data_IF_120649787092
#
_entry.id   IF_120649787092
#
_cell.length_a   1.000
_cell.length_b   1.000
_cell.length_c   1.000
_cell.angle_alpha   90.00
_cell.angle_beta   90.00
_cell.angle_gamma   90.00
#
_symmetry.space_group_name_H-M   'P 1'
#
loop_
_entity.id
_entity.type
_entity.pdbx_description
1 polymer ?
#
# COMPACT_ATOMS: atom_id res chain seq x y z
N UNK A 1 -19.62 15.02 -29.93
CA UNK A 1 -19.18 14.58 -28.49
C UNK A 1 -19.91 14.88 -27.22
N UNK A 2 -20.23 13.78 -26.50
CA UNK A 2 -20.92 14.25 -25.37
C UNK A 2 -20.27 15.26 -24.37
N UNK A 3 -21.34 16.22 -24.01
CA UNK A 3 -21.50 17.63 -23.41
C UNK A 3 -20.96 16.85 -21.76
N UNK A 4 -20.84 15.45 -21.51
CA UNK A 4 -21.05 14.70 -20.39
C UNK A 4 -19.41 14.60 -19.53
N UNK A 5 -19.19 15.25 -18.59
CA UNK A 5 -18.10 16.10 -17.47
C UNK A 5 -18.23 15.26 -16.13
N UNK A 6 -16.48 14.50 -16.43
CA UNK A 6 -16.48 13.99 -14.98
C UNK A 6 -15.66 14.57 -14.23
N UNK A 7 -15.62 15.14 -13.01
CA UNK A 7 -14.24 15.50 -12.01
C UNK A 7 -14.21 14.44 -11.17
N UNK A 8 -12.99 14.22 -11.22
CA UNK A 8 -11.74 13.02 -10.26
C UNK A 8 -11.37 14.03 -9.76
N UNK A 9 -11.27 13.74 -8.40
CA UNK A 9 -10.75 14.12 -7.21
C UNK A 9 -9.68 13.00 -6.50
N UNK A 10 -8.28 13.72 -6.90
CA UNK A 10 -6.88 13.17 -6.43
C UNK A 10 -6.40 12.61 -8.00
N UNK A 11 -4.88 13.14 -8.14
CA UNK A 11 -4.44 12.15 -9.40
C UNK A 11 -3.24 11.06 -8.73
N UNK A 12 -3.48 10.52 -7.59
CA UNK A 12 -2.93 9.43 -7.20
C UNK A 12 -3.65 8.22 -8.88
N UNK A 13 -2.73 6.83 -8.78
CA UNK A 13 -3.32 5.88 -10.01
C UNK A 13 -4.33 5.81 -9.97
N UNK A 14 -5.52 5.61 -8.86
CA UNK A 14 -6.51 5.44 -9.04
C UNK A 14 -7.50 6.32 -10.16
N UNK A 15 -7.08 7.87 -9.55
CA UNK A 15 -7.82 8.27 -10.37
C UNK A 15 -6.97 8.84 -11.73
N UNK A 16 -6.36 8.64 -11.99
CA UNK A 16 -5.61 8.60 -13.51
C UNK A 16 -6.14 7.55 -14.12
N UNK A 17 -6.11 6.68 -13.50
CA UNK A 17 -6.75 5.12 -13.82
C UNK A 17 -8.29 5.89 -14.60
N UNK A 18 -8.85 6.30 -13.84
CA UNK A 18 -10.43 6.21 -13.89
C UNK A 18 -10.40 7.52 -14.97
N UNK A 19 -9.38 8.20 -14.97
CA UNK A 19 -9.81 9.62 -15.94
C UNK A 19 -8.94 9.02 -17.17
N UNK A 20 -8.70 7.95 -17.44
CA UNK A 20 -7.78 7.47 -18.43
C UNK A 20 -8.82 6.87 -19.36
N UNK A 21 -9.59 5.94 -18.28
CA UNK A 21 -10.93 5.11 -18.65
C UNK A 21 -12.05 5.57 -18.87
N UNK A 22 -12.24 6.68 -18.40
CA UNK A 22 -13.42 7.88 -19.13
C UNK A 22 -13.57 7.96 -20.46
N UNK A 23 -12.18 8.66 -20.59
CA UNK A 23 -11.97 8.86 -22.46
C UNK A 23 -12.00 8.04 -23.08
N UNK A 24 -11.62 6.67 -22.71
CA UNK A 24 -11.71 5.44 -23.55
C UNK A 24 -12.79 5.47 -23.93
N UNK A 25 -13.97 5.70 -23.39
CA UNK A 25 -15.33 5.60 -23.15
C UNK A 25 -16.24 6.67 -23.63
N UNK A 26 -15.30 7.87 -24.18
CA UNK A 26 -15.62 9.14 -24.44
C UNK A 26 -16.56 9.79 -23.99
N UNK A 27 -16.14 10.13 -22.84
CA UNK A 27 -16.41 10.80 -21.58
C UNK A 27 -15.24 12.02 -21.07
N UNK A 28 -15.34 13.12 -20.98
CA UNK A 28 -14.79 14.14 -20.13
C UNK A 28 -13.92 13.69 -18.82
N UNK A 29 -13.02 14.37 -18.52
CA UNK A 29 -12.86 14.14 -16.99
C UNK A 29 -11.34 15.07 -17.27
N UNK A 30 -11.83 15.76 -15.90
CA UNK A 30 -11.19 16.50 -15.26
C UNK A 30 -10.38 15.88 -13.93
N UNK A 31 -9.32 16.12 -13.83
CA UNK A 31 -8.72 15.46 -12.68
C UNK A 31 -7.75 16.62 -11.80
N UNK A 32 -8.41 16.78 -10.37
CA UNK A 32 -7.93 18.06 -9.46
C UNK A 32 -7.28 17.43 -8.18
N UNK A 33 -6.05 17.48 -8.42
CA UNK A 33 -4.62 17.10 -7.56
C UNK A 33 -4.03 18.16 -6.62
N UNK A 34 -4.24 17.69 -5.29
CA UNK A 34 -3.94 18.75 -4.26
C UNK A 34 -2.50 18.99 -4.27
N UNK A 35 -1.30 18.08 -4.65
CA UNK A 35 -0.11 18.33 -4.59
C UNK A 35 0.34 19.10 -5.84
N UNK A 36 1.67 19.24 -5.77
CA UNK A 36 1.89 19.93 -7.32
C UNK A 36 2.55 18.77 -7.84
N UNK A 37 2.43 17.71 -7.58
CA UNK A 37 2.97 16.18 -8.45
C UNK A 37 1.72 15.54 -8.23
N UNK A 38 1.71 14.33 -9.56
CA UNK A 38 0.75 13.49 -9.43
C UNK A 38 1.37 12.00 -8.84
N UNK A 39 0.69 10.58 -8.77
CA UNK A 39 0.91 9.89 -8.41
C UNK A 39 0.36 9.40 -6.75
N UNK A 40 0.50 10.24 -5.60
CA UNK A 40 -0.47 9.91 -4.97
C UNK A 40 0.82 9.00 -3.86
N UNK A 41 0.55 7.88 -3.59
CA UNK A 41 1.12 7.07 -2.94
C UNK A 41 1.78 6.43 -3.53
N UNK A 42 2.46 6.85 -4.47
CA UNK A 42 3.61 6.25 -5.35
C UNK A 42 4.67 7.99 -5.32
N UNK A 43 5.41 7.75 -4.83
CA UNK A 43 6.55 8.96 -4.93
C UNK A 43 7.81 8.72 -5.37
N UNK A 44 8.63 9.69 -6.24
CA UNK A 44 10.29 9.04 -6.45
C UNK A 44 11.20 10.00 -6.02
N UNK A 45 12.10 9.57 -5.68
CA UNK A 45 13.29 10.68 -5.20
C UNK A 45 14.83 9.97 -5.83
N UNK A 46 15.28 10.97 -5.34
CA UNK A 46 16.94 10.88 -5.92
C UNK A 46 17.97 10.84 -4.76
N UNK A 47 18.84 9.87 -4.93
CA UNK A 47 20.22 9.45 -4.40
C UNK A 47 20.88 10.77 -4.66
N UNK A 48 22.24 11.21 -3.86
CA UNK A 48 22.91 12.55 -4.70
C UNK A 48 23.72 12.45 -5.79
N UNK A 49 23.99 10.89 -6.10
CA UNK A 49 24.53 10.40 -7.22
C UNK A 49 23.46 10.28 -8.79
N UNK A 50 21.73 10.82 -7.90
CA UNK A 50 21.08 10.72 -9.37
C UNK A 50 20.60 9.79 -9.39
N UNK A 51 20.68 8.32 -8.72
CA UNK A 51 19.78 7.42 -8.75
C UNK A 51 18.80 7.07 -8.41
N UNK A 52 17.50 7.05 -8.85
CA UNK A 52 16.19 6.67 -8.57
C UNK A 52 16.20 5.67 -7.31
N UNK A 53 15.26 6.59 -6.25
CA UNK A 53 14.91 5.81 -5.28
C UNK A 53 13.03 5.97 -5.15
N UNK A 54 12.05 5.37 -4.93
CA UNK A 54 11.13 5.18 -4.59
C UNK A 54 10.29 5.30 -3.16
N UNK A 55 9.91 6.26 -3.07
CA UNK A 55 9.40 6.98 -1.46
C UNK A 55 8.67 6.69 -1.22
N UNK A 56 8.03 6.37 -1.84
CA UNK A 56 6.20 5.57 -1.69
C UNK A 56 6.06 4.05 -2.28
N UNK A 57 5.15 3.75 -2.96
CA UNK A 57 5.11 1.90 -3.68
C UNK A 57 5.55 1.82 -4.56
N UNK A 58 5.95 0.58 -4.93
CA UNK A 58 7.72 0.19 -5.92
C UNK A 58 7.61 -0.66 -6.33
N UNK A 59 6.43 -2.03 -5.79
CA UNK A 59 6.73 -3.27 -6.38
C UNK A 59 6.00 -3.65 -7.06
N UNK A 60 5.75 -4.36 -8.22
CA UNK A 60 4.80 -5.34 -8.94
C UNK A 60 5.04 -6.85 -8.77
N UNK A 61 3.94 -7.83 -8.78
CA UNK A 61 4.16 -8.87 -8.59
C UNK A 61 3.38 -9.72 -10.25
N UNK A 62 3.38 -11.43 -10.07
CA UNK A 62 3.63 -12.01 -11.08
C UNK A 62 1.69 -12.13 -11.29
N UNK A 63 0.73 -11.67 -9.98
CA UNK A 63 -0.27 -12.14 -10.71
C UNK A 63 -1.32 -10.57 -10.29
N UNK A 64 -0.06 -9.58 -10.30
CA UNK A 64 -0.46 -8.03 -10.78
C UNK A 64 -1.01 -7.63 -11.94
N UNK A 65 -1.87 -8.16 -12.81
CA UNK A 65 -2.14 -8.07 -14.50
C UNK A 65 -2.32 -7.44 -15.39
N UNK A 66 -2.84 -6.58 -14.22
CA UNK A 66 -3.19 -5.02 -14.83
C UNK A 66 -2.11 -3.96 -14.88
N UNK A 67 -1.52 -4.03 -13.76
CA UNK A 67 -0.49 -3.01 -13.78
C UNK A 67 0.93 -3.60 -14.74
N UNK A 68 1.16 -4.71 -15.26
CA UNK A 68 1.97 -5.15 -15.98
C UNK A 68 1.33 -4.87 -17.44
N UNK A 69 -0.11 -4.91 -17.66
CA UNK A 69 -0.86 -4.73 -18.84
C UNK A 69 -0.13 -2.91 -19.04
N UNK A 70 -0.41 -1.91 -17.98
CA UNK A 70 -0.39 -0.90 -18.06
C UNK A 70 1.10 -0.45 -18.37
N UNK A 71 2.09 -0.99 -17.23
CA UNK A 71 3.39 -0.41 -17.45
C UNK A 71 3.69 -0.62 -19.21
N UNK A 72 3.03 -1.78 -19.79
CA UNK A 72 3.47 -2.22 -21.44
C UNK A 72 2.96 -0.97 -22.03
N UNK A 73 1.65 -0.92 -22.11
CA UNK A 73 0.67 0.33 -22.27
C UNK A 73 1.27 1.51 -22.43
N UNK A 74 2.04 1.93 -21.40
CA UNK A 74 3.00 3.34 -21.13
C UNK A 74 4.50 3.21 -21.26
N UNK A 75 4.50 2.05 -22.71
CA UNK A 75 6.10 1.96 -22.62
C UNK A 75 6.97 1.76 -21.66
N UNK A 76 6.76 1.12 -20.45
CA UNK A 76 7.55 1.42 -19.38
C UNK A 76 8.31 -0.16 -19.25
N UNK A 77 9.85 -0.05 -18.62
CA UNK A 77 9.95 -1.22 -18.15
C UNK A 77 10.46 -1.69 -16.62
N UNK A 78 10.19 -3.46 -16.84
CA UNK A 78 10.55 -3.94 -15.05
C UNK A 78 12.08 -4.58 -15.08
N UNK A 79 12.18 -4.39 -13.88
CA UNK A 79 13.43 -5.40 -13.25
C UNK A 79 13.17 -6.16 -12.05
N UNK A 80 13.55 -7.41 -12.40
CA UNK A 80 13.85 -8.20 -10.45
C UNK A 80 14.20 -7.67 -9.84
N UNK A 81 13.50 -7.47 -8.28
CA UNK A 81 13.89 -6.79 -6.75
C UNK A 81 15.08 -8.24 -7.06
N UNK A 82 16.76 -7.72 -6.74
CA UNK A 82 17.53 -8.64 -6.13
C UNK A 82 17.32 -9.97 -5.34
N UNK A 83 17.55 -11.17 -5.34
CA UNK A 83 17.00 -12.08 -4.65
C UNK A 83 18.06 -13.36 -4.48
N UNK A 84 18.95 -12.97 -5.21
CA UNK A 84 20.16 -13.99 -4.93
C UNK A 84 20.98 -14.11 -3.43
N UNK A 85 21.34 -15.35 -3.34
CA UNK A 85 21.69 -15.63 -1.70
C UNK A 85 20.53 -16.41 -0.75
N UNK A 86 21.07 -15.64 0.61
CA UNK A 86 19.94 -16.10 1.54
C UNK A 86 19.72 -14.77 2.65
N UNK A 87 17.96 -14.94 3.47
CA UNK A 87 17.75 -14.16 3.85
C UNK A 87 18.10 -14.03 5.36
N UNK A 88 18.68 -12.84 5.98
CA UNK A 88 18.31 -12.57 7.74
C UNK A 88 17.16 -12.56 8.02
N UNK A 89 17.13 -13.95 9.01
CA UNK A 89 15.44 -14.20 9.76
C UNK A 89 16.07 -14.16 11.53
N UNK A 90 16.14 -13.20 12.07
CA UNK A 90 15.77 -12.75 13.86
C UNK A 90 14.70 -12.95 13.97
N UNK A 91 14.33 -14.05 15.05
CA UNK A 91 12.76 -14.38 15.60
C UNK A 91 13.14 -14.67 17.68
N UNK A 92 12.85 -13.50 18.16
CA UNK A 92 13.33 -14.36 19.51
C UNK A 92 14.52 -13.74 19.18
N UNK A 93 15.39 -14.29 20.58
CA UNK A 93 16.90 -14.43 20.60
C UNK A 93 17.84 -15.02 19.76
N UNK A 94 17.55 -15.61 18.50
CA UNK A 94 18.27 -16.29 17.06
C UNK A 94 18.04 -15.88 16.54
N UNK A 95 19.22 -15.45 15.62
CA UNK A 95 19.21 -15.06 14.18
C UNK A 95 19.66 -16.21 13.29
N UNK A 96 19.21 -16.43 12.57
CA UNK A 96 19.37 -17.38 11.25
C UNK A 96 19.18 -17.20 9.98
N UNK A 97 19.89 -18.05 8.73
CA UNK A 97 20.19 -17.80 7.27
C UNK A 97 18.52 -18.65 6.30
N UNK A 98 17.65 -18.12 6.03
CA UNK A 98 16.81 -18.96 5.52
C UNK A 98 17.11 -18.93 3.78
N UNK A 99 16.81 -19.71 3.11
CA UNK A 99 17.06 -19.66 1.61
C UNK A 99 15.73 -18.74 0.95
N UNK A 100 15.78 -17.28 -0.12
CA UNK A 100 15.57 -16.84 -0.80
C UNK A 100 14.30 -17.07 -1.61
N UNK A 101 13.95 -18.54 -2.11
CA UNK A 101 13.06 -19.48 -2.97
C UNK A 101 11.88 -19.27 -2.16
N UNK A 102 10.62 -19.06 -2.24
CA UNK A 102 9.39 -18.94 -1.90
C UNK A 102 8.98 -20.54 -1.09
N UNK A 103 8.62 -20.69 -0.36
CA UNK A 103 8.22 -22.23 0.25
C UNK A 103 9.76 -22.22 1.51
N UNK A 104 10.66 -21.49 1.54
CA UNK A 104 12.09 -21.59 2.05
C UNK A 104 11.40 -21.78 3.80
N UNK A 105 12.22 -22.68 4.38
CA UNK A 105 12.03 -22.81 5.42
C UNK A 105 13.10 -22.26 6.93
N UNK A 106 12.83 -21.73 7.80
CA UNK A 106 13.81 -20.87 8.39
C UNK A 106 14.26 -21.77 9.26
N UNK A 107 15.87 -22.17 9.71
CA UNK A 107 16.39 -23.58 10.44
C UNK A 107 15.70 -22.78 12.31
N UNK A 108 14.55 -23.85 12.22
CA UNK A 108 14.01 -23.29 13.96
C UNK A 108 13.65 -24.52 14.50
N UNK A 109 13.27 -24.71 15.71
CA UNK A 109 13.45 -25.62 16.40
C UNK A 109 11.46 -26.79 15.92
N UNK A 110 11.38 -27.98 15.62
CA UNK A 110 10.37 -28.69 14.65
C UNK A 110 8.98 -28.22 15.55
N UNK A 111 9.20 -28.18 16.56
CA UNK A 111 7.73 -27.85 16.96
C UNK A 111 7.21 -25.70 16.92
N UNK A 112 7.89 -25.60 16.94
CA UNK A 112 8.17 -23.94 16.51
C UNK A 112 7.36 -24.47 14.97
N UNK A 113 8.18 -24.91 14.07
CA UNK A 113 7.97 -25.33 12.68
C UNK A 113 6.67 -26.10 12.35
N UNK A 114 5.83 -26.50 13.01
CA UNK A 114 5.02 -27.48 12.64
C UNK A 114 4.09 -27.08 13.65
N UNK A 115 3.87 -25.66 14.64
CA UNK A 115 2.70 -24.39 14.96
C UNK A 115 2.50 -23.49 13.81
N UNK A 116 4.52 -22.83 12.91
CA UNK A 116 3.88 -22.23 12.35
C UNK A 116 3.21 -22.72 10.77
N UNK A 117 3.61 -23.67 10.46
CA UNK A 117 3.12 -24.77 9.29
C UNK A 117 1.58 -24.92 9.62
N UNK A 118 0.96 -24.98 10.46
CA UNK A 118 -0.65 -25.30 11.21
C UNK A 118 -1.15 -24.09 10.97
N UNK A 119 -0.77 -23.19 11.08
CA UNK A 119 -0.78 -21.51 11.68
C UNK A 119 -1.17 -21.11 10.06
N UNK A 120 -0.43 -20.79 9.39
CA UNK A 120 -0.42 -20.70 7.96
C UNK A 120 -1.02 -21.95 7.14
N UNK A 121 -1.19 -22.57 6.90
CA UNK A 121 -2.39 -23.72 6.54
C UNK A 121 -4.26 -23.48 6.94
N UNK A 122 -4.51 -22.95 7.75
CA UNK A 122 -5.38 -22.79 9.19
C UNK A 122 -5.93 -21.59 8.18
N UNK A 123 -4.70 -20.29 8.27
CA UNK A 123 -5.29 -18.95 7.76
C UNK A 123 -5.54 -18.79 6.64
N UNK A 124 -4.81 -19.61 5.40
CA UNK A 124 -5.12 -19.88 4.27
C UNK A 124 -6.20 -20.57 3.97
N UNK A 125 -6.62 -21.19 4.09
CA UNK A 125 -8.01 -22.18 4.39
C UNK A 125 -9.01 -21.58 4.95
N UNK A 126 -9.21 -20.54 5.41
CA UNK A 126 -10.17 -19.61 5.99
C UNK A 126 -10.19 -18.29 5.34
N UNK A 127 -8.98 -17.73 5.08
CA UNK A 127 -9.20 -16.71 3.50
C UNK A 127 -9.31 -17.51 2.23
N UNK A 128 -9.20 -18.15 1.88
CA UNK A 128 -9.79 -18.79 0.92
C UNK A 128 -11.00 -18.89 1.03
N UNK A 129 -12.04 -18.99 1.42
CA UNK A 129 -13.35 -18.83 1.40
C UNK A 129 -14.38 -17.58 2.17
N UNK A 130 -13.27 -16.40 2.02
CA UNK A 130 -13.95 -15.16 2.16
C UNK A 130 -14.06 -14.38 0.31
N UNK A 131 -15.25 -14.44 0.53
CA UNK A 131 -15.59 -13.65 -0.95
C UNK A 131 -14.99 -12.23 -0.89
N UNK A 132 -14.26 -11.92 -2.57
CA UNK A 132 -13.78 -10.98 -2.01
C UNK A 132 -14.44 -9.54 -3.56
N UNK A 133 -15.62 -9.82 -3.19
CA UNK A 133 -16.39 -8.46 -3.78
C UNK A 133 -17.19 -8.41 -2.62
N UNK A 134 -17.72 -9.40 -1.32
CA UNK A 134 -18.57 -8.78 -0.56
C UNK A 134 -17.99 -9.28 0.76
N UNK A 135 -17.04 -9.44 1.05
CA UNK A 135 -16.20 -10.08 2.63
C UNK A 135 -17.24 -10.07 3.81
N UNK A 136 -17.66 -8.74 4.06
CA UNK A 136 -19.24 -8.76 5.04
C UNK A 136 -20.42 -10.16 5.08
N UNK A 137 -20.37 -11.42 3.83
CA UNK A 137 -20.99 -11.96 3.75
C UNK A 137 -20.46 -12.94 3.69
N UNK A 138 -19.10 -13.44 4.05
CA UNK A 138 -18.28 -14.68 4.45
C UNK A 138 -19.46 -15.82 5.77
N UNK A 139 -19.26 -16.87 6.06
CA UNK A 139 -20.15 -17.90 6.58
C UNK A 139 -19.74 -17.17 8.14
N UNK A 140 -18.82 -17.01 8.43
CA UNK A 140 -18.10 -16.60 9.96
C UNK A 140 -17.77 -15.18 9.44
N UNK A 141 -18.50 -14.64 9.29
CA UNK A 141 -17.79 -13.20 9.25
C UNK A 141 -18.33 -12.11 10.45
N UNK A 142 -19.23 -12.31 10.63
CA UNK A 142 -19.65 -11.79 12.04
C UNK A 142 -18.52 -12.21 13.33
N UNK A 143 -17.63 -14.01 12.96
CA UNK A 143 -17.13 -14.22 14.36
C UNK A 143 -15.69 -13.64 13.87
N UNK A 144 -15.30 -13.83 12.61
CA UNK A 144 -14.18 -13.54 12.25
C UNK A 144 -13.97 -11.34 12.24
N UNK A 145 -14.70 -11.04 11.56
CA UNK A 145 -14.68 -8.81 12.10
C UNK A 145 -14.72 -8.78 13.69
N UNK A 146 -15.87 -9.77 14.32
CA UNK A 146 -15.89 -9.45 16.04
C UNK A 146 -14.70 -9.09 16.71
N UNK A 147 -13.16 -10.11 16.20
CA UNK A 147 -12.01 -10.28 16.55
C UNK A 147 -11.24 -9.50 16.22
N UNK A 148 -9.99 -9.28 16.78
CA UNK A 148 -8.58 -9.18 16.55
C UNK A 148 -8.04 -9.59 15.31
N UNK A 149 -7.33 -9.62 14.97
CA UNK A 149 -5.76 -10.61 14.22
C UNK A 149 -5.17 -10.98 15.54
N UNK A 150 -4.75 -10.08 15.93
CA UNK A 150 -3.91 -10.65 17.45
C UNK A 150 -5.10 -11.80 18.40
N UNK A 151 -6.38 -11.81 18.40
CA UNK A 151 -7.24 -12.37 19.35
C UNK A 151 -6.98 -14.10 18.37
N UNK A 152 -7.12 -13.54 17.12
CA UNK A 152 -6.87 -15.04 15.69
C UNK A 152 -5.30 -15.59 16.38
N UNK A 153 -4.24 -15.38 16.21
CA UNK A 153 -3.10 -15.50 16.44
C UNK A 153 -3.09 -16.07 17.52
N UNK A 154 -3.37 -15.46 18.78
CA UNK A 154 -3.10 -16.83 19.92
C UNK A 154 -4.16 -17.20 20.50
N UNK A 155 -5.02 -17.15 19.88
CA UNK A 155 -5.96 -18.58 19.76
C UNK A 155 -5.40 -19.52 19.34
N UNK A 156 -4.98 -19.33 18.04
CA UNK A 156 -4.52 -20.57 16.97
C UNK A 156 -3.19 -20.97 16.89
N UNK A 157 -1.87 -20.20 17.65
CA UNK A 157 -0.60 -20.66 17.74
C UNK A 157 -0.14 -21.02 19.12
N UNK A 158 0.34 -21.75 19.27
CA UNK A 158 1.11 -22.08 20.36
C UNK A 158 2.33 -21.47 21.01
N UNK A 159 3.36 -21.52 19.64
CA UNK A 159 4.79 -21.07 19.96
C UNK A 159 4.69 -19.41 20.41
N UNK A 160 5.83 -18.56 20.96
CA UNK A 160 6.31 -17.22 20.73
C UNK A 160 6.66 -16.83 19.64
N UNK A 161 7.69 -17.76 18.89
CA UNK A 161 7.67 -17.38 17.61
C UNK A 161 6.73 -17.73 16.67
N UNK A 162 6.25 -18.96 16.17
CA UNK A 162 4.89 -17.98 15.28
C UNK A 162 3.84 -17.06 15.10
N UNK A 163 3.89 -16.81 16.71
CA UNK A 163 3.17 -15.02 17.44
C UNK A 163 3.83 -14.30 16.69
N UNK A 164 5.18 -14.19 17.03
CA UNK A 164 5.84 -13.30 16.32
C UNK A 164 6.09 -12.89 14.83
N UNK A 165 6.22 -14.21 14.32
CA UNK A 165 6.09 -14.17 12.67
C UNK A 165 4.78 -13.43 12.20
N UNK A 166 3.87 -14.13 13.06
CA UNK A 166 2.49 -13.42 12.45
C UNK A 166 2.35 -11.83 12.38
N UNK A 167 2.84 -11.18 13.89
CA UNK A 167 2.75 -10.24 13.84
C UNK A 167 4.02 -9.41 13.15
N UNK A 168 5.05 -9.68 13.03
CA UNK A 168 6.02 -9.05 11.83
C UNK A 168 5.09 -9.26 10.56
N UNK A 169 4.64 -10.14 10.21
CA UNK A 169 3.96 -10.03 8.98
C UNK A 169 2.61 -8.84 8.76
N UNK A 170 2.19 -9.13 10.21
CA UNK A 170 0.96 -7.77 9.98
C UNK A 170 1.67 -6.70 9.91
N UNK A 171 2.64 -6.34 10.66
CA UNK A 171 3.22 -5.09 10.55
C UNK A 171 3.98 -4.93 9.34
N UNK A 172 4.81 -5.64 8.39
CA UNK A 172 5.15 -5.31 7.17
C UNK A 172 4.04 -5.61 5.89
N UNK A 173 3.04 -5.77 6.07
CA UNK A 173 2.02 -6.00 5.24
C UNK A 173 0.50 -4.35 5.14
N UNK A 174 0.59 -4.50 6.62
CA UNK A 174 -1.18 -3.37 7.03
C UNK A 174 0.09 -1.94 7.87
N UNK A 175 1.12 -2.11 7.90
CA UNK A 175 1.83 -0.76 8.91
C UNK A 175 0.88 -0.48 10.30
N UNK A 176 0.25 -1.67 10.59
CA UNK A 176 0.11 -1.73 11.99
C UNK A 176 -0.25 -2.62 12.35
N UNK A 177 -0.87 -2.68 13.69
CA UNK A 177 -0.61 -4.08 14.93
C UNK A 177 -1.25 -4.93 14.88
N UNK A 178 -0.91 -6.48 14.92
CA UNK A 178 -2.59 -7.13 14.59
C UNK A 178 -2.93 -7.12 16.13
N UNK A 179 -3.27 -6.26 16.45
CA UNK A 179 -4.69 -5.89 17.81
C UNK A 179 -5.27 -4.91 17.31
N UNK A 180 -4.94 -4.09 16.26
CA UNK A 180 -5.97 -3.10 15.10
C UNK A 180 -6.38 -3.59 14.23
N UNK A 181 -6.04 -4.64 13.65
CA UNK A 181 -6.48 -5.21 12.76
C UNK A 181 -8.04 -6.17 12.76
N UNK A 182 -9.05 -5.93 12.37
CA UNK A 182 -9.55 -7.12 12.13
C UNK A 182 -9.47 -8.86 11.33
N UNK A 183 -9.63 -9.84 11.84
CA UNK A 183 -9.17 -11.27 11.71
C UNK A 183 -9.67 -10.98 10.16
N UNK A 184 -11.31 -10.63 10.02
CA UNK A 184 -11.81 -11.01 8.77
C UNK A 184 -11.12 -9.78 7.49
N UNK A 185 -10.35 -8.89 7.92
CA UNK A 185 -9.31 -8.36 7.31
C UNK A 185 -8.79 -8.50 6.61
N UNK A 186 -7.73 -9.16 7.84
CA UNK A 186 -6.00 -9.76 7.60
C UNK A 186 -6.33 -10.71 5.93
N UNK A 187 -7.28 -11.76 6.37
CA UNK A 187 -8.29 -13.50 5.47
C UNK A 187 -8.32 -12.44 4.34
N UNK A 188 -9.44 -11.35 4.22
CA UNK A 188 -9.78 -10.77 2.78
C UNK A 188 -8.21 -10.06 2.37
N UNK A 189 -7.61 -9.13 2.79
CA UNK A 189 -6.74 -8.62 2.30
C UNK A 189 -5.46 -10.21 1.67
N UNK A 190 -4.94 -10.97 2.47
CA UNK A 190 -3.99 -12.19 1.93
C UNK A 190 -4.80 -13.11 0.27
N UNK A 191 -5.81 -13.10 0.90
CA UNK A 191 -6.85 -13.55 -0.32
C UNK A 191 -6.96 -12.68 -1.66
N UNK A 192 -6.68 -11.14 -1.65
CA UNK A 192 -7.03 -10.02 -2.34
C UNK A 192 -5.93 -10.28 -3.40
N UNK A 193 -4.69 -11.06 -2.59
CA UNK A 193 -3.72 -10.59 -3.53
C UNK A 193 -2.94 -12.01 -4.09
N UNK A 194 -2.80 -12.70 -3.02
CA UNK A 194 -2.21 -14.34 -3.14
C UNK A 194 -2.58 -15.11 -2.04
N UNK A 195 -2.16 -15.16 -0.99
CA UNK A 195 -1.71 -15.33 0.16
C UNK A 195 -0.70 -14.19 1.63
N UNK A 196 -1.04 -14.60 2.38
CA UNK A 196 0.49 -13.99 3.48
C UNK A 196 1.96 -14.30 3.28
N UNK A 197 2.37 -15.20 2.17
CA UNK A 197 3.56 -15.65 2.05
C UNK A 197 3.56 -15.13 0.92
N UNK A 198 2.67 -15.18 0.05
CA UNK A 198 3.12 -14.02 -1.83
C UNK A 198 3.10 -13.10 -1.40
N UNK A 199 2.27 -12.07 -0.15
CA UNK A 199 2.07 -10.76 0.16
C UNK A 199 3.74 -10.17 0.44
N UNK A 200 4.73 -11.16 1.23
CA UNK A 200 5.76 -10.96 1.76
C UNK A 200 6.81 -11.03 1.10
N UNK A 201 6.60 -12.06 -0.54
CA UNK A 201 7.95 -13.08 -0.84
C UNK A 201 8.38 -11.74 -2.18
N UNK A 202 9.33 -11.93 -2.27
CA UNK A 202 10.07 -11.75 -3.65
C UNK A 202 9.97 -12.30 -4.62
N UNK A 203 10.53 -13.57 -4.21
CA UNK A 203 10.16 -15.16 -5.43
C UNK A 203 8.97 -15.29 -5.31
N UNK A 204 8.53 -14.96 -6.80
CA UNK A 204 7.08 -15.24 -7.23
C UNK A 204 5.80 -14.59 -6.19
N UNK A 205 6.02 -12.99 -5.79
CA UNK A 205 5.42 -12.17 -4.68
C UNK A 205 5.14 -11.45 -5.16
N UNK A 206 4.11 -10.54 -3.76
CA UNK A 206 4.64 -8.98 -4.57
C UNK A 206 5.83 -8.06 -4.35
N UNK A 207 6.47 -8.66 -4.45
CA UNK A 207 7.63 -7.35 -4.41
C UNK A 207 8.65 -7.89 -5.19
N UNK A 208 8.22 -9.03 -6.54
CA UNK A 208 9.31 -9.56 -7.39
C UNK A 208 9.93 -8.57 -7.97
N UNK A 209 8.97 -7.63 -8.47
CA UNK A 209 9.86 -6.27 -9.85
C UNK A 209 9.86 -5.27 -9.41
N UNK A 210 10.65 -4.47 -9.52
CA UNK A 210 10.41 -2.95 -9.31
C UNK A 210 10.32 -2.05 -11.48
N UNK A 211 9.91 -1.24 -11.36
CA UNK A 211 9.74 -0.46 -12.46
C UNK A 211 11.14 0.65 -12.58
N UNK A 212 11.80 0.43 -13.77
CA UNK A 212 12.94 1.32 -14.29
C UNK A 212 12.28 2.33 -14.46
N UNK A 213 13.16 3.61 -13.79
CA UNK A 213 13.29 4.51 -13.24
C UNK A 213 12.09 5.27 -12.26
N UNK A 214 11.31 4.14 -11.60
CA UNK A 214 10.22 4.19 -10.58
C UNK A 214 9.23 4.01 -10.44
N UNK A 215 8.50 3.80 -9.64
CA UNK A 215 7.10 3.72 -10.12
C UNK A 215 6.11 4.64 -10.43
N UNK A 216 6.54 6.20 -10.08
CA UNK A 216 6.01 7.30 -10.46
C UNK A 216 5.81 7.18 -11.63
N UNK A 217 6.78 6.88 -12.61
CA UNK A 217 6.95 6.84 -14.15
C UNK A 217 5.63 6.69 -14.46
N UNK A 218 4.83 5.58 -14.03
CA UNK A 218 3.03 5.41 -14.73
C UNK A 218 2.61 6.53 -14.12
N UNK A 219 2.10 7.11 -13.38
CA UNK A 219 1.56 8.45 -12.98
C UNK A 219 1.97 9.27 -13.79
N UNK A 220 3.38 9.57 -14.04
CA UNK A 220 3.51 10.87 -14.78
C UNK A 220 3.26 10.34 -16.34
N UNK A 221 3.08 9.26 -16.62
CA UNK A 221 2.78 9.02 -18.37
C UNK A 221 1.65 9.15 -18.72
N UNK A 222 0.43 8.60 -17.75
CA UNK A 222 -1.14 9.08 -17.66
C UNK A 222 -1.16 10.14 -17.50
N UNK A 223 -0.22 10.96 -16.28
CA UNK A 223 -0.82 12.43 -16.39
C UNK A 223 -0.73 13.35 -17.78
N UNK A 224 0.56 13.20 -18.33
CA UNK A 224 0.67 13.49 -20.05
C UNK A 224 0.02 13.53 -20.82
N UNK A 225 -0.73 12.32 -20.86
CA UNK A 225 -2.16 12.07 -21.35
C UNK A 225 -3.04 13.10 -21.46
N UNK A 226 -3.52 13.56 -19.93
CA UNK A 226 -4.43 14.34 -19.97
C UNK A 226 -4.36 15.99 -20.09
N UNK A 227 -3.43 16.82 -20.31
CA UNK A 227 -2.65 17.76 -20.23
C UNK A 227 -3.44 18.86 -19.45
N UNK A 228 -4.17 19.77 -20.54
CA UNK A 228 -4.58 20.91 -19.36
C UNK A 228 -5.80 20.54 -18.57
N UNK A 229 -6.31 19.57 -18.85
CA UNK A 229 -7.27 18.72 -17.97
C UNK A 229 -6.76 18.27 -16.72
N UNK A 230 -5.82 17.99 -15.99
CA UNK A 230 -5.02 17.94 -14.81
C UNK A 230 -4.62 19.11 -14.11
N UNK A 231 -5.28 19.36 -13.19
CA UNK A 231 -5.12 20.95 -12.21
C UNK A 231 -4.18 19.80 -10.83
N UNK A 232 -2.73 20.81 -11.25
CA UNK A 232 -2.28 20.41 -9.79
C UNK A 232 -2.60 21.66 -8.84
N UNK A 233 -2.24 21.74 -7.70
CA UNK A 233 -1.87 22.87 -6.78
C UNK A 233 -3.12 23.24 -6.45
N UNK A 234 -4.30 22.35 -6.22
CA UNK A 234 -5.62 22.35 -6.32
C UNK A 234 -6.10 21.59 -4.89
N UNK A 235 -5.68 21.68 -3.72
CA UNK A 235 -6.43 21.04 -2.57
C UNK A 235 -8.50 21.01 -2.53
N UNK A 236 -8.41 19.98 -2.80
CA UNK A 236 -10.20 20.29 -2.73
C UNK A 236 -10.70 20.77 -1.24
N UNK A 237 -11.62 21.39 -1.22
CA UNK A 237 -12.16 21.75 0.57
C UNK A 237 -13.76 20.85 0.20
N UNK A 238 -14.37 20.96 -1.01
CA UNK A 238 -15.94 21.13 -1.09
C UNK A 238 -16.34 20.11 -2.21
N UNK A 239 -17.41 19.14 -1.84
CA UNK A 239 -17.90 18.64 -2.85
C UNK A 239 -19.62 18.59 -2.70
N UNK A 240 -20.29 19.47 -3.73
CA UNK A 240 -21.88 19.60 -3.58
C UNK A 240 -22.41 18.93 -5.02
N UNK A 241 -23.34 18.48 -4.46
CA UNK A 241 -24.70 17.91 -5.64
C UNK A 241 -25.88 18.53 -5.58
N UNK A 242 -26.45 18.84 -6.15
CA UNK A 242 -28.06 19.27 -6.28
C UNK A 242 -29.06 18.21 -6.85
N UNK A 243 -28.33 17.18 -7.27
CA UNK A 243 -29.17 15.81 -8.14
C UNK A 243 -29.15 15.56 -9.23
N UNK A 244 -28.50 16.77 -10.18
CA UNK A 244 -28.31 16.55 -11.48
C UNK A 244 -26.84 17.17 -11.90
N UNK A 245 -25.98 18.13 -11.28
CA UNK A 245 -25.04 18.24 -11.20
C UNK A 245 -23.86 18.45 -9.61
N UNK A 246 -22.72 17.89 -9.85
CA UNK A 246 -21.63 18.29 -8.75
C UNK A 246 -20.63 19.39 -9.11
N UNK A 247 -20.35 19.93 -8.08
CA UNK A 247 -19.42 21.29 -8.08
C UNK A 247 -18.27 20.69 -6.89
N UNK A 248 -17.12 20.33 -7.73
CA UNK A 248 -15.98 20.70 -6.39
C UNK A 248 -15.35 22.00 -6.42
N UNK A 249 -15.20 22.13 -5.19
CA UNK A 249 -14.80 23.66 -4.62
C UNK A 249 -12.86 23.09 -3.94
N UNK A 250 -12.33 24.11 -4.43
CA UNK A 250 -10.70 24.17 -3.49
C UNK A 250 -10.57 25.01 -2.61
N UNK A 251 -9.36 25.13 -2.06
CA UNK A 251 -9.51 25.56 -0.94
C UNK A 251 -9.16 27.30 -1.33
N UNK A 252 -8.50 27.35 -2.15
CA UNK A 252 -8.31 28.80 -2.53
C UNK A 252 -9.79 29.65 -3.90
N UNK A 253 -10.59 28.45 -3.80
CA UNK A 253 -12.13 28.86 -4.10
C UNK A 253 -12.15 28.19 -5.81
N UNK A 254 -11.17 28.06 -6.36
CA UNK A 254 -11.86 27.47 -8.12
C UNK A 254 -13.18 26.61 -7.29
N UNK A 255 -13.30 26.00 -8.95
CA UNK A 255 -14.61 25.50 -8.49
C UNK A 255 -14.64 24.72 -10.25
N UNK A 256 -14.65 23.52 -9.93
CA UNK A 256 -14.63 22.65 -10.86
C UNK A 256 -16.06 21.82 -10.98
N UNK A 257 -16.99 21.61 -12.18
CA UNK A 257 -18.33 20.94 -12.48
C UNK A 257 -18.37 19.99 -12.95
N UNK A 258 -19.31 19.09 -13.09
CA UNK A 258 -19.44 17.58 -13.30
C UNK A 258 -21.01 17.33 -13.58
N UNK A 259 -20.99 16.34 -14.29
CA UNK A 259 -21.92 15.22 -14.28
C UNK A 259 -22.39 14.65 -12.83
N UNK A 260 -20.68 13.86 -12.55
CA UNK A 260 -20.27 13.06 -11.46
C UNK A 260 -19.23 13.24 -11.19
N UNK A 261 -18.83 12.94 -9.83
CA UNK A 261 -17.47 13.17 -9.53
C UNK A 261 -17.06 11.42 -8.72
N UNK A 262 -15.68 11.67 -8.94
CA UNK A 262 -14.96 10.16 -8.71
C UNK A 262 -14.51 10.96 -7.89
N UNK A 263 -13.92 10.19 -6.25
CA UNK A 263 -13.28 10.52 -5.30
C UNK A 263 -12.29 9.29 -4.94
N UNK A 264 -10.91 9.68 -5.15
CA UNK A 264 -10.08 8.84 -5.43
C UNK A 264 -9.19 9.33 -4.12
N UNK A 265 -9.83 9.90 -2.80
CA UNK A 265 -9.26 9.80 -1.86
C UNK A 265 -8.92 9.10 -0.77
N UNK A 266 -7.81 8.43 -0.47
CA UNK A 266 -8.14 7.61 0.95
C UNK A 266 -9.06 7.85 2.08
N UNK A 267 -9.95 7.12 2.47
CA UNK A 267 -11.06 7.28 3.00
C UNK A 267 -10.76 7.86 4.06
N UNK A 268 -9.84 7.89 5.18
CA UNK A 268 -9.27 9.18 6.02
C UNK A 268 -9.55 10.80 5.46
N UNK A 269 -9.09 10.79 4.52
CA UNK A 269 -8.87 12.37 3.52
C UNK A 269 -10.57 12.36 3.22
N UNK A 270 -10.96 11.59 2.28
CA UNK A 270 -11.85 11.66 1.98
C UNK A 270 -13.11 12.17 2.69
N UNK A 271 -13.17 11.49 4.38
CA UNK A 271 -14.44 11.74 5.18
C UNK A 271 -13.60 13.16 5.89
N UNK A 272 -12.56 14.42 5.24
CA UNK A 272 -12.55 15.90 5.77
C UNK A 272 -13.13 16.67 4.96
N UNK A 273 -13.24 16.52 3.84
CA UNK A 273 -14.10 16.99 2.75
C UNK A 273 -15.19 17.33 3.26
N UNK A 274 -15.75 18.72 2.93
CA UNK A 274 -17.68 19.05 3.55
C UNK A 274 -17.98 18.71 2.09
N UNK A 275 -19.20 17.70 2.21
CA UNK A 275 -20.27 17.12 1.67
C UNK A 275 -21.29 17.98 1.50
N UNK A 276 -22.12 18.64 0.64
CA UNK A 276 -23.73 19.27 0.42
C UNK A 276 -24.33 18.48 -0.75
N UNK A 277 -25.41 18.05 -0.15
CA UNK A 277 -25.92 17.51 1.49
C UNK A 277 -24.68 16.85 1.92
N UNK A 278 -24.74 17.17 3.17
CA UNK A 278 -24.08 16.04 4.24
C UNK A 278 -23.98 14.71 3.95
N UNK A 279 -23.15 14.00 3.79
CA UNK A 279 -23.26 12.00 3.42
C UNK A 279 -24.11 11.33 4.85
N UNK A 280 -24.92 10.59 3.93
CA UNK A 280 -25.20 9.54 5.16
C UNK A 280 -25.00 9.16 6.22
N UNK A 281 -25.32 8.81 7.39
CA UNK A 281 -24.59 8.63 8.43
C UNK A 281 -23.67 7.08 8.21
N UNK A 282 -24.03 5.74 7.69
CA UNK A 282 -23.31 4.90 6.82
C UNK A 282 -22.23 5.29 6.16
N UNK A 283 -22.28 6.22 5.32
CA UNK A 283 -20.98 6.10 4.76
C UNK A 283 -20.00 6.89 5.68
N UNK A 284 -20.42 7.96 6.64
CA UNK A 284 -20.20 9.26 7.33
C UNK A 284 -18.92 8.49 8.42
N UNK A 285 -19.68 7.05 9.39
CA UNK A 285 -19.58 6.44 9.81
C UNK A 285 -18.23 5.42 9.52
N UNK A 286 -18.53 5.05 8.32
CA UNK A 286 -17.31 4.20 7.68
C UNK A 286 -15.69 5.19 7.54
N UNK A 287 -15.62 5.83 6.94
CA UNK A 287 -14.42 6.94 7.11
C UNK A 287 -13.38 7.44 8.47
N UNK A 288 -15.11 7.22 9.54
CA UNK A 288 -14.20 7.81 10.81
C UNK A 288 -13.47 6.37 11.33
N UNK A 289 -13.83 5.17 11.08
CA UNK A 289 -13.50 3.54 11.13
C UNK A 289 -12.01 3.35 10.63
N UNK A 290 -11.14 3.97 9.05
CA UNK A 290 -10.46 3.57 8.57
C UNK A 290 -9.38 4.30 8.48
N UNK A 291 -8.66 3.97 9.74
CA UNK A 291 -7.44 4.48 10.20
C UNK A 291 -5.96 4.27 9.28
N UNK A 292 -5.06 5.11 8.51
CA UNK A 292 -4.25 4.67 7.82
C UNK A 292 -3.25 3.91 8.49
N UNK A 293 -2.30 3.41 8.30
CA UNK A 293 -1.46 2.01 8.28
C UNK A 293 -0.13 3.66 8.99
N UNK A 294 1.01 3.36 9.86
CA UNK A 294 1.88 4.24 10.13
C UNK A 294 3.11 3.64 9.70
N UNK A 295 3.71 4.36 8.62
CA UNK A 295 5.22 4.09 8.36
C UNK A 295 5.97 4.94 7.94
N UNK A 296 7.50 4.83 8.17
CA UNK A 296 8.66 6.28 7.19
C UNK A 296 9.23 4.72 6.82
N UNK A 297 9.63 5.00 5.60
CA UNK A 297 10.43 4.12 4.73
C UNK A 297 11.74 5.26 4.43
N UNK A 298 12.84 4.52 4.26
CA UNK A 298 13.87 5.02 3.93
C UNK A 298 14.99 3.99 3.65
N UNK A 299 16.30 4.65 3.47
CA UNK A 299 17.26 4.09 2.46
C UNK A 299 18.40 4.76 2.93
N UNK A 300 19.57 3.12 3.35
CA UNK A 300 20.89 3.74 3.75
C UNK A 300 21.87 3.27 2.22
N UNK A 301 22.55 4.62 1.88
CA UNK A 301 23.21 4.15 0.69
C UNK A 301 24.72 4.25 0.83
N UNK A 302 25.23 3.00 0.11
CA UNK A 302 26.67 2.66 -0.01
C UNK A 302 27.27 2.49 -1.07
N UNK A 303 28.77 2.58 -1.18
CA UNK A 303 29.17 2.46 -2.07
C UNK A 303 28.81 1.49 -3.27
N UNK A 304 29.14 0.13 -2.52
CA UNK A 304 28.67 -1.20 -3.03
C UNK A 304 27.24 -2.00 -2.12
N UNK A 305 26.71 -2.79 -2.52
CA UNK A 305 25.89 -3.56 -1.88
C UNK A 305 26.70 -4.96 -1.36
N UNK A 306 27.66 -4.20 -0.32
CA UNK A 306 28.69 -5.39 0.37
C UNK A 306 28.02 -7.00 1.14
N UNK A 307 26.63 -6.72 1.63
CA UNK A 307 25.68 -7.43 1.46
C UNK A 307 25.75 -9.14 0.74
N UNK A 308 25.60 -8.66 -0.35
CA UNK A 308 25.87 -9.43 -1.77
C UNK A 308 26.94 -10.40 -2.11
N UNK A 309 28.11 -9.95 -1.24
CA UNK A 309 29.63 -10.36 -1.40
C UNK A 309 29.26 -11.34 -0.21
N UNK A 310 28.68 -11.41 0.69
CA UNK A 310 28.62 -12.31 2.16
C UNK A 310 27.87 -13.13 1.56
N UNK A 311 27.16 -13.28 0.65
CA UNK A 311 25.68 -14.50 -0.17
C UNK A 311 24.74 -14.22 0.55
N UNK A 312 24.61 -13.11 1.08
CA UNK A 312 23.08 -12.03 1.26
C UNK A 312 22.23 -11.37 0.46
N UNK A 313 21.02 -11.84 0.46
CA UNK A 313 20.17 -11.17 -0.62
C UNK A 313 20.10 -9.30 -0.13
N UNK A 314 19.80 -8.99 1.02
CA UNK A 314 19.68 -7.80 1.48
C UNK A 314 18.00 -7.89 2.20
N UNK A 315 17.68 -8.66 2.23
CA UNK A 315 16.46 -8.72 2.83
C UNK A 315 16.40 -9.26 4.37
N UNK A 316 16.29 -8.87 5.47
CA UNK A 316 15.75 -9.61 6.57
C UNK A 316 14.35 -9.38 7.10
N UNK A 317 14.11 -10.23 7.92
CA UNK A 317 12.75 -9.97 9.32
C UNK A 317 13.18 -10.40 10.41
N UNK A 318 12.92 -9.43 11.23
CA UNK A 318 12.75 -9.78 12.74
C UNK A 318 11.87 -9.03 13.66
N UNK A 319 12.07 -9.54 14.38
CA UNK A 319 10.58 -9.13 16.09
C UNK A 319 11.68 -8.18 16.84
N UNK A 320 12.81 -7.58 16.22
CA UNK A 320 13.51 -7.10 17.38
C UNK A 320 14.09 -5.42 16.47
N UNK A 321 13.56 -4.66 17.63
CA UNK A 321 14.34 -2.96 16.68
C UNK A 321 13.31 -2.33 16.19
N UNK A 322 13.37 -1.23 15.86
CA UNK A 322 12.58 -0.58 14.60
C UNK A 322 11.93 -0.66 13.30
N UNK A 323 13.24 -1.40 12.60
CA UNK A 323 12.83 -1.95 11.18
C UNK A 323 12.72 -3.75 11.70
N UNK A 324 12.39 -4.12 10.68
CA UNK A 324 11.61 -5.25 11.06
C UNK A 324 11.53 -6.07 10.01
N UNK A 325 11.64 -5.27 8.57
CA UNK A 325 11.92 -6.21 7.15
C UNK A 325 12.86 -5.01 6.72
N UNK A 326 13.78 -5.11 6.13
CA UNK A 326 14.65 -4.91 5.17
C UNK A 326 14.78 -5.55 3.60
N UNK A 327 15.18 -4.52 2.49
CA UNK A 327 15.21 -5.07 1.16
C UNK A 327 16.53 -4.85 0.42
N UNK A 328 17.07 -5.18 -0.22
CA UNK A 328 17.91 -4.68 -1.41
C UNK A 328 17.19 -3.50 -2.32
N UNK A 329 18.17 -2.51 -2.46
CA UNK A 329 17.02 -1.29 -3.56
C UNK A 329 18.02 -0.81 -4.80
N UNK A 330 19.05 -1.34 -4.49
CA UNK A 330 20.38 -0.98 -5.72
C UNK A 330 19.27 -1.25 -6.63
N UNK A 331 20.54 -0.51 -7.79
CA UNK A 331 19.77 -0.12 -8.72
C UNK A 331 20.22 -1.53 -10.09
N UNK A 332 19.46 -1.96 -10.98
CA UNK A 332 20.23 -3.14 -12.17
C UNK A 332 21.63 -3.21 -12.14
N UNK A 333 22.22 -1.86 -12.30
CA UNK A 333 23.87 -2.12 -12.25
C UNK A 333 24.59 -2.61 -11.27
N UNK A 334 24.19 -2.27 -9.69
CA UNK A 334 24.27 -3.06 -8.59
C UNK A 334 25.31 -2.13 -7.95
N UNK A 335 25.16 -0.83 -8.55
CA UNK A 335 25.90 0.21 -7.60
C UNK A 335 25.24 1.34 -8.07
N UNK A 336 24.82 2.57 -6.91
CA UNK A 336 25.62 2.19 -5.67
C UNK A 336 24.89 0.97 -4.52
N UNK A 337 25.23 0.52 -3.56
CA UNK A 337 24.13 -0.56 -3.08
C UNK A 337 23.35 0.30 -1.75
N UNK A 338 22.05 -0.03 -1.68
CA UNK A 338 20.63 0.76 -1.80
C UNK A 338 19.75 -0.44 -0.35
N UNK A 339 20.28 0.06 0.43
CA UNK A 339 19.86 -0.87 1.76
C UNK A 339 18.13 0.01 2.30
N UNK A 340 17.10 -0.70 2.09
CA UNK A 340 16.07 -0.19 2.29
C UNK A 340 15.28 -0.70 3.47
N UNK A 341 14.56 -0.09 4.30
CA UNK A 341 13.88 -0.71 5.49
C UNK A 341 12.50 0.10 5.47
N UNK A 342 11.85 -0.16 6.79
CA UNK A 342 10.64 0.68 7.30
C UNK A 342 10.31 0.61 8.76
N UNK A 343 10.79 1.94 8.96
CA UNK A 343 9.59 1.94 10.67
C UNK A 343 8.16 1.92 10.48
N UNK A 344 7.39 0.64 11.03
CA UNK A 344 5.82 0.63 11.16
C UNK A 344 5.17 0.47 12.35
N UNK A 345 3.92 0.87 11.87
CA UNK A 345 3.06 0.11 13.49
C UNK A 345 3.13 1.26 14.30
N UNK A 346 3.74 0.74 15.76
CA UNK A 346 4.19 0.99 17.06
C UNK A 346 5.38 1.56 16.82
N UNK A 347 6.41 1.25 15.87
CA UNK A 347 8.01 1.68 16.19
C UNK A 347 7.83 2.85 14.77
N UNK A 348 6.98 2.80 14.39
CA UNK A 348 6.96 4.39 13.18
C UNK A 348 6.17 5.14 14.08
N UNK A 349 5.22 5.39 14.33
CA UNK A 349 4.44 6.45 15.72
C UNK A 349 5.46 6.56 16.48
N UNK A 350 6.42 6.04 17.42
CA UNK A 350 7.41 6.17 17.83
C UNK A 350 8.26 6.89 17.29
N UNK A 351 8.94 6.51 16.36
CA UNK A 351 9.97 7.44 15.48
C UNK A 351 9.48 8.80 14.70
N UNK A 352 8.19 8.84 14.50
CA UNK A 352 7.96 10.08 14.03
C UNK A 352 8.24 10.79 15.19
N UNK A 353 8.43 10.85 16.69
CA UNK A 353 8.72 11.89 17.26
C UNK A 353 10.07 12.26 17.63
N UNK A 354 10.96 11.51 16.72
CA UNK A 354 11.87 11.25 16.96
C UNK A 354 12.89 12.32 15.81
N UNK A 355 14.32 13.07 16.08
CA UNK A 355 14.73 13.39 14.98
C UNK A 355 14.87 12.99 13.76
N UNK A 356 15.36 13.45 13.02
CA UNK A 356 16.12 12.55 11.49
C UNK A 356 17.37 11.88 11.99
N UNK A 357 18.00 12.51 12.66
CA UNK A 357 19.43 12.21 13.24
C UNK A 357 18.97 10.76 14.31
N UNK A 358 18.43 10.99 15.12
CA UNK A 358 17.90 9.53 15.84
C UNK A 358 17.50 8.78 15.22
N UNK A 359 16.07 8.84 14.03
CA UNK A 359 16.22 8.02 13.16
C UNK A 359 17.06 7.19 12.36
N UNK A 360 18.14 8.04 12.02
CA UNK A 360 18.95 7.64 11.16
C UNK A 360 19.79 6.20 11.75
N UNK A 361 20.01 6.88 13.19
CA UNK A 361 21.30 5.97 14.29
C UNK A 361 19.96 4.89 14.75
N UNK A 362 19.31 4.50 14.88
CA UNK A 362 17.82 3.74 15.05
C UNK A 362 18.15 2.60 13.92
N UNK A 363 18.17 3.32 12.58
CA UNK A 363 18.34 2.23 11.45
C UNK A 363 19.24 1.75 11.05
N UNK A 364 20.29 2.51 11.66
CA UNK A 364 21.82 1.72 11.18
C UNK A 364 22.07 1.24 12.13
N UNK A 365 21.56 0.88 13.56
CA UNK A 365 21.85 -0.10 14.49
C UNK A 365 21.01 -1.39 13.93
N UNK A 366 20.39 -1.45 13.09
CA UNK A 366 19.12 -3.12 12.91
C UNK A 366 20.30 -2.85 11.82
N UNK A 367 20.74 -2.34 10.51
CA UNK A 367 21.23 -2.88 9.60
C UNK A 367 22.77 -3.33 9.45
N UNK A 368 23.39 -2.75 11.13
CA UNK A 368 24.75 -3.37 11.29
C UNK A 368 24.01 -5.22 12.23
N UNK A 369 23.11 -5.17 13.13
CA UNK A 369 22.95 -6.25 13.75
C UNK A 369 22.31 -7.35 12.46
N UNK A 370 21.61 -6.96 11.05
CA UNK A 370 21.59 -7.56 9.79
C UNK A 370 22.62 -8.27 9.70
N UNK A 371 23.12 -7.28 8.91
CA UNK A 371 24.45 -7.23 8.02
C UNK A 371 25.79 -7.21 8.35
N UNK A 372 26.20 -6.92 9.35
CA UNK A 372 27.36 -6.66 10.34
C UNK A 372 28.18 -4.88 9.53
N UNK A 373 29.29 -5.11 10.74
CA UNK A 373 29.70 -3.42 10.98
C UNK A 373 29.69 -2.95 9.35
N UNK A 374 29.89 -3.49 8.59
CA UNK A 374 29.72 -2.50 7.32
C UNK A 374 28.55 -1.35 7.33
N UNK A 375 27.56 -2.26 7.57
CA UNK A 375 26.45 -1.52 7.63
C UNK A 375 26.53 0.06 8.27
N UNK A 376 27.91 0.38 9.40
CA UNK A 376 27.44 1.25 10.19
C UNK A 376 27.52 2.12 9.55
N UNK A 377 28.43 3.05 8.29
CA UNK A 377 28.60 3.98 8.04
C UNK A 377 28.20 4.29 6.54
N UNK A 378 26.88 4.63 6.30
CA UNK A 378 26.36 4.70 5.03
C UNK A 378 26.74 6.31 4.55
N UNK A 379 26.80 6.42 2.87
CA UNK A 379 27.08 7.63 2.48
C UNK A 379 25.93 8.71 2.64
N UNK A 380 24.74 8.11 2.48
CA UNK A 380 24.01 9.20 2.45
C UNK A 380 22.35 8.11 3.57
N UNK A 381 21.89 9.21 3.99
CA UNK A 381 20.49 8.69 4.32
C UNK A 381 19.11 9.27 3.80
N UNK A 382 18.61 8.90 3.19
CA UNK A 382 16.93 9.30 2.98
C UNK A 382 15.97 8.62 3.94
N UNK A 383 14.79 9.60 4.04
CA UNK A 383 13.92 8.82 4.62
C UNK A 383 12.09 9.92 4.42
N UNK A 384 11.05 9.11 4.26
CA UNK A 384 9.95 9.62 3.93
C UNK A 384 8.77 9.43 5.19
N UNK A 385 8.54 9.91 6.17
CA UNK A 385 7.62 9.95 6.57
C UNK A 385 6.17 10.16 5.96
N UNK A 386 5.63 9.12 5.86
CA UNK A 386 4.00 8.95 5.56
C UNK A 386 2.99 9.68 6.33
N UNK A 387 3.17 9.49 7.58
CA UNK A 387 2.18 9.87 8.33
C UNK A 387 2.10 11.20 8.39
N UNK A 388 3.05 12.36 8.15
CA UNK A 388 3.70 13.82 8.24
C UNK A 388 3.10 14.42 6.75
N UNK A 389 2.62 13.61 6.15
CA UNK A 389 2.18 13.69 4.36
C UNK A 389 1.09 14.50 4.49
N UNK A 390 0.95 16.01 4.38
CA UNK A 390 -0.41 16.21 4.23
C UNK A 390 -1.62 15.56 3.18
N UNK A 391 -1.51 15.04 2.67
CA UNK A 391 -2.36 14.69 1.47
C UNK A 391 -2.17 13.38 1.65
N UNK A 392 -1.63 12.23 2.57
CA UNK A 392 -2.10 10.73 2.76
C UNK A 392 -2.18 10.47 3.82
N UNK A 393 -1.37 11.40 4.77
CA UNK A 393 -1.79 10.64 6.58
C UNK A 393 -1.46 9.68 6.90
N UNK A 394 -0.80 9.20 6.03
CA UNK A 394 -0.14 7.30 6.25
C UNK A 394 -0.16 6.72 5.13
N UNK A 395 0.31 5.63 5.36
CA UNK A 395 0.50 4.40 4.59
C UNK A 395 0.78 3.01 4.75
N UNK A 396 0.32 2.29 4.24
CA UNK A 396 0.36 1.80 3.11
C UNK A 396 -1.05 2.28 2.75
N UNK A 397 -2.14 1.57 3.23
CA UNK A 397 -3.39 1.65 3.03
C UNK A 397 -4.36 1.73 4.08
N UNK A 398 -5.45 2.21 4.08
CA UNK A 398 -6.71 1.99 5.05
C UNK A 398 -6.74 0.33 5.70
N UNK A 399 -6.77 0.20 7.10
CA UNK A 399 -6.69 -0.82 7.40
C UNK A 399 -8.46 -0.78 8.42
N UNK A 400 -9.23 -1.94 8.29
CA UNK A 400 -10.33 -2.49 9.11
C UNK A 400 -10.33 -2.50 10.30
N UNK A 401 -10.87 -1.97 11.05
CA UNK A 401 -10.42 -2.88 12.63
C UNK A 401 -11.86 -3.23 12.85
N UNK A 402 -11.90 -4.46 13.94
CA UNK A 402 -12.88 -5.47 14.36
C UNK A 402 -14.54 -4.98 14.29
N UNK A 403 -15.77 -5.28 13.49
CA UNK A 403 -16.84 -5.21 13.20
C UNK A 403 -16.81 -3.59 11.77
N UNK A 404 -16.15 -3.75 11.52
CA UNK A 404 -16.01 -2.28 10.00
C UNK A 404 -16.62 -2.99 8.96
N UNK A 405 -16.03 -4.22 8.54
CA UNK A 405 -16.64 -4.99 6.82
C UNK A 405 -17.84 -5.42 7.39
N UNK A 406 -18.49 -5.87 8.65
CA UNK A 406 -19.59 -6.48 8.78
C UNK A 406 -20.62 -5.34 8.88
N UNK A 407 -20.36 -3.96 9.43
CA UNK A 407 -21.23 -3.02 9.41
C UNK A 407 -21.64 -2.22 8.61
N UNK A 408 -20.27 -1.61 7.75
CA UNK A 408 -19.97 -0.86 6.80
C UNK A 408 -19.39 -1.19 5.82
N UNK A 409 -19.28 -2.74 5.40
CA UNK A 409 -18.17 -3.11 3.88
C UNK A 409 -19.23 -2.51 2.53
N UNK A 410 -20.58 -2.73 2.57
CA UNK A 410 -20.34 -2.39 1.37
C UNK A 410 -20.90 -0.61 1.26
N UNK A 411 -20.83 -0.13 2.18
CA UNK A 411 -20.37 1.60 2.22
C UNK A 411 -19.20 2.46 1.39
N UNK A 412 -18.15 1.63 1.34
CA UNK A 412 -16.71 1.39 0.87
C UNK A 412 -17.13 2.03 -0.69
N UNK A 413 -17.72 1.16 -1.48
CA UNK A 413 -18.10 1.72 -2.83
C UNK A 413 -19.74 2.06 -3.11
N UNK A 414 -20.37 1.87 -2.63
CA UNK A 414 -22.10 2.27 -2.46
C UNK A 414 -22.09 3.81 -3.28
N UNK A 415 -22.30 4.12 -4.14
CA UNK A 415 -22.37 5.78 -4.40
C UNK A 415 -23.21 6.47 -3.74
N UNK A 416 -22.77 8.15 -3.38
CA UNK A 416 -23.77 8.58 -2.77
C UNK A 416 -24.39 9.82 -3.68
N UNK A 417 -25.89 9.53 -4.39
CA UNK A 417 -26.36 10.30 -5.23
C UNK A 417 -25.19 10.49 -6.79
N UNK A 418 -24.31 11.43 -6.94
CA UNK A 418 -23.73 11.73 -7.89
C UNK A 418 -22.02 11.60 -7.59
N UNK A 419 -21.87 10.92 -6.68
CA UNK A 419 -20.46 11.19 -6.25
C UNK A 419 -19.97 9.13 -5.49
N UNK A 420 -19.29 9.09 -6.82
CA UNK A 420 -18.45 7.81 -6.61
C UNK A 420 -17.06 7.52 -6.31
N UNK A 421 -17.07 6.50 -5.62
CA UNK A 421 -15.83 5.98 -4.43
C UNK A 421 -14.87 5.09 -5.35
N UNK A 422 -13.76 5.41 -5.72
CA UNK A 422 -12.67 4.74 -6.12
C UNK A 422 -11.21 5.03 -5.05
N UNK A 423 -10.16 4.01 -5.27
CA UNK A 423 -8.75 3.86 -4.33
C UNK A 423 -8.37 2.25 -4.30
N UNK A 424 -7.24 2.28 -3.65
CA UNK A 424 -6.63 1.26 -3.40
C UNK A 424 -7.20 0.21 -2.60
N UNK A 425 -8.23 1.04 -1.68
CA UNK A 425 -9.10 0.30 -0.57
C UNK A 425 -10.19 -0.32 -0.96
N UNK A 426 -10.94 0.36 -2.25
CA UNK A 426 -12.01 -0.34 -2.97
C UNK A 426 -12.16 -1.46 -3.92
N UNK A 427 -10.66 -2.05 -3.77
CA UNK A 427 -10.66 -3.16 -4.71
C UNK A 427 -10.80 -4.71 -4.56
N UNK A 428 -11.26 -5.26 -5.12
CA UNK A 428 -11.37 -6.79 -4.12
C UNK A 428 -10.27 -7.50 -4.67
N UNK A 429 -9.70 -7.09 -5.43
CA UNK A 429 -8.19 -7.49 -5.94
C UNK A 429 -7.10 -6.65 -5.52
N UNK A 430 -6.01 -7.43 -4.97
CA UNK A 430 -4.90 -6.61 -4.94
C UNK A 430 -5.40 -5.38 -3.84
N UNK A 431 -6.20 -5.82 -2.68
CA UNK A 431 -6.99 -4.46 -2.04
C UNK A 431 -5.41 -4.06 -1.57
N UNK A 432 -5.77 -2.42 -1.83
CA UNK A 432 -4.48 -1.82 -0.54
C UNK A 432 -3.41 -1.19 -1.71
N UNK A 433 -3.11 -2.42 -2.75
CA UNK A 433 -1.95 -2.30 -3.69
C UNK A 433 -1.99 -1.28 -5.23
N UNK A 434 -0.80 -1.10 -5.47
CA UNK A 434 -1.41 -0.22 -6.79
C UNK A 434 -1.84 -0.73 -7.64
N UNK A 435 -2.32 -2.14 -8.07
CA UNK A 435 -2.97 -2.81 -9.19
C UNK A 435 -4.64 -2.83 -8.69
N UNK A 436 -4.82 -2.68 -7.11
CA UNK A 436 -6.21 -2.10 -6.56
C UNK A 436 -6.83 -0.65 -7.44
N UNK A 437 -5.17 -0.19 -6.86
CA UNK A 437 -5.93 1.21 -7.41
C UNK A 437 -5.70 1.37 -8.73
N UNK A 438 -5.51 0.87 -10.18
CA UNK A 438 -5.88 0.75 -11.26
C UNK A 438 -7.28 0.10 -11.57
N UNK A 439 -7.43 -1.35 -10.64
CA UNK A 439 -8.93 -1.68 -11.01
C UNK A 439 -9.82 -0.82 -10.80
N UNK A 440 -9.91 -0.27 -9.34
CA UNK A 440 -11.07 0.49 -8.84
C UNK A 440 -11.15 1.59 -9.52
N UNK A 441 -10.43 2.07 -10.18
CA UNK A 441 -10.35 3.64 -10.60
C UNK A 441 -10.75 3.17 -12.34
N UNK A 442 -10.38 2.21 -12.76
CA UNK A 442 -11.06 1.40 -14.21
C UNK A 442 -12.42 1.11 -14.00
N UNK A 443 -12.88 0.49 -12.98
CA UNK A 443 -14.16 -0.50 -11.96
C UNK A 443 -15.24 1.38 -12.56
N UNK A 444 -14.89 1.75 -11.76
CA UNK A 444 -15.89 3.15 -11.35
C UNK A 444 -15.83 3.96 -12.44
N UNK A 445 -15.51 4.38 -13.06
CA UNK A 445 -14.86 5.09 -14.57
C UNK A 445 -16.31 4.29 -15.64
N UNK A 446 -16.56 2.70 -15.56
CA UNK A 446 -17.24 2.44 -16.39
C UNK A 446 -18.60 2.19 -15.50
N UNK A 447 -18.87 2.26 -14.24
CA UNK A 447 -19.82 2.52 -13.62
C UNK A 447 -20.70 3.75 -13.96
N UNK A 448 -19.94 4.53 -13.79
CA UNK A 448 -19.94 6.21 -14.24
C UNK A 448 -20.62 6.26 -15.65
N UNK A 449 -19.39 5.45 -16.40
CA UNK A 449 -20.17 5.40 -17.64
C UNK A 449 -21.59 5.20 -18.46
N UNK A 450 -21.81 3.97 -17.78
CA UNK A 450 -23.14 3.09 -17.96
C UNK A 450 -23.95 4.32 -17.53
N UNK A 451 -24.06 4.84 -15.85
CA UNK A 451 -25.27 5.59 -15.50
C UNK A 451 -25.05 7.03 -16.46
N UNK A 452 -24.26 7.38 -17.45
CA UNK A 452 -24.34 9.00 -18.09
C UNK A 452 -24.90 8.02 -19.48
N UNK A 453 -24.91 7.29 -19.77
CA UNK A 453 -25.36 6.78 -21.22
C UNK A 453 -27.18 7.34 -21.44
#
# INVERSE_FOLDING_TARGET
MSDRQVVVVGAGLAGLSAARRLRTLGIEAIVVEARSRVGGRTEGGLTADGSPVELGGQWVGPTQTRMYELIDELGLETFPTYNTGKHVVQLGSSQTLMASHRGAVPKLNPFVLADLFQGLTRFKRIADRVPLDKPWTAIDAKALDGQTFETWIVRHLRTSTARAYFRVAAEAVFSAESCNLSALHAMFYAHSGTDLEGLLSVDRGAQQDRIVGGSVRISERMAAELGERLHLDCPVRQVEQDGSRVTVTTRDGRAFEGDRVIVTLPPTLAGRLVYRPILPSWRDQLTQRLPAGSVIKLYAIYDEPFWRHEGLTGQAASDQGPIKVTFDNSPPSGAPGIMMGFMEADDGRAAARLSSTERREAAVDCFVRYFGPKAANPLEYIERDWMAEEYSRGCYGAHFAPGVWTEYGPALTEPVGLIHWAGAECSAVWNGYMEGAVRSGERTAEVVADELR
#
